data_IF_711628033485
#
_entry.id   IF_711628033485
#
_cell.length_a   1.000
_cell.length_b   1.000
_cell.length_c   1.000
_cell.angle_alpha   90.00
_cell.angle_beta   90.00
_cell.angle_gamma   90.00
#
_symmetry.space_group_name_H-M   'P 1'
#
loop_
_entity.id
_entity.type
_entity.pdbx_description
1 polymer ?
#
# COMPACT_ATOMS: atom_id res chain seq x y z
N UNK A 1 -2.95 4.14 2.24
CA UNK A 1 -4.25 4.28 1.93
C UNK A 1 -4.85 3.17 2.84
N UNK A 2 -4.04 1.75 2.37
CA UNK A 2 -4.93 0.36 3.14
C UNK A 2 -4.38 0.39 4.50
N UNK A 3 -3.31 0.96 4.63
CA UNK A 3 -3.04 1.32 6.42
C UNK A 3 -4.05 1.74 7.25
N UNK A 4 -4.35 3.02 6.82
CA UNK A 4 -5.18 3.83 7.44
C UNK A 4 -6.52 2.72 7.75
N UNK A 5 -7.36 2.25 7.20
CA UNK A 5 -8.26 1.02 7.16
C UNK A 5 -7.80 0.23 7.92
N UNK A 6 -6.75 -0.53 7.95
CA UNK A 6 -6.17 -1.53 9.24
C UNK A 6 -5.98 -0.96 10.83
N UNK A 7 -5.36 0.20 10.45
CA UNK A 7 -5.41 1.32 11.63
C UNK A 7 -6.37 1.47 12.50
N UNK A 8 -7.72 1.73 11.48
CA UNK A 8 -9.03 2.00 12.08
C UNK A 8 -9.85 0.95 12.50
N UNK A 9 -9.34 -0.04 11.82
CA UNK A 9 -9.55 -1.68 12.27
C UNK A 9 -8.77 -1.92 13.93
N UNK A 10 -8.41 -1.30 14.27
CA UNK A 10 -7.49 -2.06 15.40
C UNK A 10 -6.45 -3.07 15.02
N UNK A 11 -6.61 -3.64 13.28
CA UNK A 11 -5.51 -4.69 13.34
C UNK A 11 -4.19 -4.59 13.54
N UNK A 12 -3.77 -3.30 13.47
CA UNK A 12 -2.36 -2.58 13.47
C UNK A 12 -1.84 -1.33 14.25
N UNK A 13 -0.95 -1.31 15.46
CA UNK A 13 -0.77 -0.12 15.50
C UNK A 13 0.44 0.71 15.28
N UNK A 14 0.22 1.97 15.22
CA UNK A 14 1.33 3.27 14.73
C UNK A 14 3.10 1.72 15.45
N UNK A 15 2.66 1.79 16.62
CA UNK A 15 3.79 1.75 17.50
C UNK A 15 4.23 0.56 16.99
N UNK A 16 3.73 -0.78 16.33
CA UNK A 16 4.26 -1.92 15.93
C UNK A 16 5.21 -1.43 15.01
N UNK A 17 6.22 -2.59 15.62
CA UNK A 17 7.63 -2.93 14.75
C UNK A 17 7.52 -3.86 13.79
N UNK A 18 7.62 -3.40 12.26
CA UNK A 18 7.80 -4.38 11.37
C UNK A 18 9.17 -4.73 10.68
N UNK A 19 9.83 -6.37 10.82
CA UNK A 19 10.87 -6.51 10.44
C UNK A 19 10.49 -6.80 8.70
N UNK A 20 11.73 -5.92 8.22
CA UNK A 20 11.81 -5.89 6.87
C UNK A 20 12.40 -7.03 6.36
N UNK A 21 11.77 -7.94 5.58
CA UNK A 21 11.75 -9.11 5.00
C UNK A 21 13.18 -9.20 3.35
N UNK A 22 13.69 -10.00 2.92
CA UNK A 22 14.25 -9.88 1.85
C UNK A 22 13.70 -9.16 0.63
N UNK A 23 12.14 -9.73 0.37
CA UNK A 23 11.49 -8.95 -0.17
C UNK A 23 11.49 -7.77 -0.40
N UNK A 24 11.20 -6.49 0.67
CA UNK A 24 11.81 -5.27 0.62
C UNK A 24 13.08 -4.41 0.32
N UNK A 25 13.74 -5.14 0.23
CA UNK A 25 15.07 -5.34 0.02
C UNK A 25 15.64 -4.76 -1.55
N UNK A 26 15.48 -3.39 -1.54
CA UNK A 26 16.13 -2.72 -2.55
C UNK A 26 17.09 -3.42 -3.53
N UNK A 27 18.13 -3.81 -2.71
CA UNK A 27 19.34 -4.41 -3.42
C UNK A 27 19.24 -6.02 -3.80
N UNK A 28 18.22 -6.49 -2.96
CA UNK A 28 17.86 -8.04 -3.21
C UNK A 28 16.56 -7.94 -4.07
N UNK A 29 16.12 -6.95 -4.62
CA UNK A 29 14.47 -7.28 -5.28
C UNK A 29 15.15 -6.18 -6.78
N UNK A 30 15.34 -6.79 -8.00
CA UNK A 30 15.40 -6.12 -9.12
C UNK A 30 14.56 -5.06 -9.32
N UNK A 31 13.37 -5.83 -8.86
CA UNK A 31 12.29 -4.51 -9.83
C UNK A 31 12.01 -3.16 -8.77
N UNK A 32 13.04 -3.01 -7.85
CA UNK A 32 13.15 -1.99 -6.68
C UNK A 32 14.18 -1.09 -7.01
N UNK A 33 15.01 -1.79 -8.22
CA UNK A 33 16.05 -0.69 -9.03
C UNK A 33 16.03 0.42 -9.17
N UNK A 34 15.88 1.46 -8.89
CA UNK A 34 16.10 3.09 -9.87
C UNK A 34 14.76 3.15 -9.54
N UNK A 35 13.80 2.59 -8.27
CA UNK A 35 12.80 3.29 -7.88
C UNK A 35 12.84 3.91 -6.74
N UNK A 36 11.49 4.85 -6.09
CA UNK A 36 12.17 5.36 -4.78
C UNK A 36 12.13 4.23 -3.57
N UNK A 37 13.13 4.34 -3.08
CA UNK A 37 12.95 3.17 -1.82
C UNK A 37 13.66 4.36 -0.64
N UNK A 38 13.24 3.49 0.49
CA UNK A 38 13.95 4.11 1.91
C UNK A 38 15.16 3.41 2.25
N UNK A 39 16.17 2.28 1.65
CA UNK A 39 17.37 1.88 2.20
C UNK A 39 16.94 0.70 2.67
N UNK A 40 15.87 0.29 3.38
CA UNK A 40 15.32 -0.58 4.39
C UNK A 40 16.40 -2.01 3.85
N UNK A 41 16.77 -2.06 5.31
CA UNK A 41 17.87 -3.81 5.24
C UNK A 41 16.85 -4.79 5.55
N UNK A 42 17.65 -6.24 5.17
CA UNK A 42 16.80 -7.72 5.54
C UNK A 42 16.94 -7.44 6.84
N UNK A 43 16.05 -7.93 8.16
CA UNK A 43 16.28 -7.82 9.51
C UNK A 43 16.16 -6.89 10.15
N UNK A 44 16.19 -5.56 9.52
CA UNK A 44 15.51 -4.17 9.97
C UNK A 44 14.56 -3.63 11.05
N UNK A 45 14.20 -3.16 12.02
CA UNK A 45 12.53 -3.56 12.42
C UNK A 45 12.67 -1.83 12.38
N UNK A 46 11.53 -1.41 11.71
CA UNK A 46 10.97 0.10 12.06
C UNK A 46 9.64 0.10 12.07
N UNK A 47 9.03 1.11 12.65
CA UNK A 47 7.82 1.04 13.40
C UNK A 47 6.84 1.15 11.92
N UNK A 48 5.58 1.06 12.28
CA UNK A 48 4.40 1.24 11.15
C UNK A 48 4.13 2.53 10.85
N UNK A 49 4.54 3.59 11.72
CA UNK A 49 4.36 5.05 11.66
C UNK A 49 5.48 5.74 10.69
N UNK A 50 6.80 4.94 10.84
CA UNK A 50 7.75 5.11 10.28
C UNK A 50 7.91 4.83 8.14
N UNK A 51 7.28 3.35 8.33
CA UNK A 51 6.92 2.52 7.01
C UNK A 51 5.88 4.27 6.04
N UNK A 52 4.83 3.76 7.21
CA UNK A 52 3.83 4.60 6.41
C UNK A 52 4.20 5.99 6.06
N UNK A 53 5.09 6.64 7.05
CA UNK A 53 5.45 8.25 6.53
C UNK A 53 6.26 7.65 5.29
N UNK A 54 7.23 6.93 5.35
CA UNK A 54 7.67 6.74 4.04
C UNK A 54 7.30 6.19 2.46
N UNK A 55 5.95 5.34 2.65
CA UNK A 55 5.22 5.03 1.83
C UNK A 55 4.71 6.75 1.07
N UNK A 56 4.31 7.58 2.23
CA UNK A 56 3.53 8.66 1.87
C UNK A 56 4.24 9.81 1.69
N UNK A 57 5.53 10.02 1.91
CA UNK A 57 6.76 11.12 1.81
C UNK A 57 7.55 10.67 0.67
N UNK A 58 7.86 9.27 0.71
CA UNK A 58 8.75 9.00 -0.30
C UNK A 58 8.59 8.27 -1.57
N UNK A 59 7.17 8.14 -1.07
CA UNK A 59 6.62 6.95 -2.14
C UNK A 59 7.46 5.38 -1.86
N UNK A 60 8.01 5.34 -1.36
CA UNK A 60 9.31 3.96 -1.09
C UNK A 60 8.69 2.96 -0.98
N UNK A 61 9.03 2.11 -2.08
CA UNK A 61 8.37 0.67 -2.79
C UNK A 61 8.46 -0.12 -1.54
N UNK A 62 10.13 -0.18 -1.34
CA UNK A 62 10.47 -1.17 -0.25
C UNK A 62 9.30 -1.17 1.20
N UNK A 63 9.37 -0.11 1.58
CA UNK A 63 8.14 0.19 2.48
C UNK A 63 7.09 -0.31 2.68
N UNK A 64 6.09 -0.32 1.38
CA UNK A 64 5.02 -0.53 0.37
C UNK A 64 4.94 -2.29 0.67
N UNK A 65 5.99 -3.02 0.12
CA UNK A 65 6.36 -4.59 0.63
C UNK A 65 6.55 -5.08 1.82
N UNK A 66 6.74 -4.29 2.53
CA UNK A 66 6.97 -5.06 4.16
C UNK A 66 6.00 -4.42 4.79
N UNK A 67 5.26 -3.26 4.79
CA UNK A 67 3.84 -3.25 5.27
C UNK A 67 2.60 -4.29 4.87
N UNK A 68 2.64 -4.58 3.53
CA UNK A 68 2.16 -5.52 2.80
C UNK A 68 2.51 -7.05 3.46
N UNK A 69 3.49 -7.92 3.74
CA UNK A 69 3.84 -8.69 4.35
C UNK A 69 3.52 -8.74 6.25
N UNK A 70 3.60 -7.44 6.20
CA UNK A 70 3.23 -7.49 7.98
C UNK A 70 1.63 -7.97 7.95
N UNK A 71 0.62 -6.96 7.01
CA UNK A 71 -0.59 -6.57 7.27
C UNK A 71 -1.53 -7.69 6.91
N UNK A 72 -0.90 -8.34 5.75
CA UNK A 72 -1.82 -9.72 5.26
C UNK A 72 -1.01 -10.28 5.06
N UNK A 73 0.72 -10.79 5.52
CA UNK A 73 1.66 -12.36 5.42
C UNK A 73 2.17 -12.55 4.59
N UNK A 74 1.27 -11.70 3.05
CA UNK A 74 2.15 -11.99 2.02
C UNK A 74 1.75 -10.59 0.79
N UNK A 75 2.85 -10.07 -0.07
CA UNK A 75 1.98 -9.44 -1.08
C UNK A 75 1.03 -9.96 -2.14
N UNK A 76 0.98 -10.93 -1.75
CA UNK A 76 -0.53 -11.79 -2.89
C UNK A 76 -2.03 -11.36 -2.09
N UNK A 77 -1.64 -11.71 -0.85
CA UNK A 77 -3.13 -11.52 0.40
C UNK A 77 -3.08 -9.93 0.02
N UNK A 78 -2.11 -9.42 0.49
CA UNK A 78 -1.98 -7.68 -0.05
C UNK A 78 -3.23 -7.47 -1.44
N UNK A 79 -2.25 -7.75 -2.05
CA UNK A 79 -2.93 -7.41 -3.53
C UNK A 79 -4.47 -7.99 -3.67
N UNK A 80 -5.17 -9.46 -3.21
CA UNK A 80 -6.50 -9.56 -2.83
C UNK A 80 -7.34 -8.65 -2.10
N UNK A 81 -6.52 -8.17 -0.41
CA UNK A 81 -7.44 -6.75 -0.15
C UNK A 81 -7.39 -5.36 -1.21
N UNK A 82 -6.27 -5.26 -2.00
CA UNK A 82 -6.22 -4.48 -2.57
C UNK A 82 -7.47 -4.07 -3.76
N UNK A 83 -7.50 -5.61 -4.65
CA UNK A 83 -8.98 -5.46 -5.43
C UNK A 83 -9.94 -5.67 -4.50
N UNK A 84 -10.06 -6.57 -3.60
CA UNK A 84 -10.76 -6.63 -2.64
C UNK A 84 -11.54 -4.85 -2.49
N UNK A 85 -11.07 -3.91 -2.02
CA UNK A 85 -11.37 -2.93 -1.96
C UNK A 85 -11.29 -2.32 -3.69
N UNK A 86 -10.95 -2.32 -4.10
CA UNK A 86 -11.31 -1.52 -5.43
C UNK A 86 -12.70 -1.84 -5.94
N UNK A 87 -13.35 -3.20 -5.08
CA UNK A 87 -14.36 -3.82 -5.57
C UNK A 87 -15.52 -3.47 -4.92
N UNK A 88 -14.95 -2.82 -3.78
CA UNK A 88 -16.16 -1.74 -2.32
C UNK A 88 -16.44 -0.12 -2.76
N UNK A 89 -15.32 0.23 -3.29
CA UNK A 89 -15.03 1.36 -3.95
C UNK A 89 -15.94 1.75 -5.50
N UNK A 90 -16.34 0.40 -6.11
CA UNK A 90 -16.77 0.83 -7.32
C UNK A 90 -15.82 1.07 -8.06
N UNK A 91 -14.62 0.90 -8.05
CA UNK A 91 -13.68 0.98 -9.31
C UNK A 91 -13.22 -0.31 -10.18
N UNK A 92 -14.15 -0.57 -11.38
CA UNK A 92 -14.53 -1.31 -12.35
C UNK A 92 -14.02 -1.70 -13.41
N UNK A 93 -12.86 -0.61 -13.28
CA UNK A 93 -12.00 -0.53 -13.91
C UNK A 93 -9.75 -0.33 -13.76
N UNK A 94 -10.17 -0.86 -12.59
CA UNK A 94 -9.20 -1.54 -11.96
C UNK A 94 -8.63 -2.75 -11.17
N UNK A 95 -7.39 -2.92 -11.75
CA UNK A 95 -6.84 -4.09 -11.17
C UNK A 95 -5.22 -4.03 -10.70
N UNK A 96 -4.90 -4.36 -9.49
CA UNK A 96 -4.18 -4.33 -8.74
C UNK A 96 -3.04 -5.85 -9.20
N UNK A 97 -1.62 -5.64 -9.25
CA UNK A 97 -1.48 -6.87 -9.70
C UNK A 97 -0.17 -6.71 -9.02
N UNK A 98 0.37 -5.52 -8.33
CA UNK A 98 1.87 -5.33 -7.40
C UNK A 98 1.44 -4.21 -6.19
N UNK A 99 1.66 -4.56 -5.00
CA UNK A 99 2.06 -3.52 -3.88
C UNK A 99 2.28 -1.87 -3.88
N UNK A 100 3.33 -2.08 -4.71
CA UNK A 100 4.06 -0.41 -5.09
C UNK A 100 3.60 0.17 -6.28
N UNK A 101 2.50 -0.20 -7.14
CA UNK A 101 2.13 -0.14 -8.04
C UNK A 101 3.35 0.16 -9.15
N UNK A 102 4.36 -0.86 -9.88
CA UNK A 102 5.50 -0.75 -10.51
C UNK A 102 4.38 -1.55 -11.98
N UNK A 103 4.76 -1.08 -12.92
CA UNK A 103 4.32 -1.52 -14.04
C UNK A 103 4.33 -3.44 -13.75
N UNK A 104 3.40 -4.40 -14.05
CA UNK A 104 2.93 -5.58 -13.97
C UNK A 104 1.91 -5.94 -14.84
N UNK A 105 2.08 -7.16 -15.95
CA UNK A 105 0.91 -7.29 -16.65
C UNK A 105 -0.22 -7.56 -16.19
N UNK A 106 -1.11 -7.21 -16.89
CA UNK A 106 -2.52 -7.43 -16.24
C UNK A 106 -2.70 -6.32 -14.76
N UNK A 107 -2.08 -5.34 -14.39
CA UNK A 107 -2.26 -4.33 -13.83
C UNK A 107 -2.64 -3.25 -15.01
N UNK A 108 -4.12 -2.60 -14.26
CA UNK A 108 -4.55 -1.31 -15.28
C UNK A 108 -5.51 -0.71 -14.21
N UNK A 109 -5.59 0.74 -14.26
CA UNK A 109 -6.50 1.39 -13.87
C UNK A 109 -7.10 2.69 -14.48
N UNK A 110 -7.98 3.17 -14.44
CA UNK A 110 -8.75 4.32 -15.07
C UNK A 110 -8.31 5.57 -14.12
N UNK A 111 -8.23 7.03 -15.13
CA UNK A 111 -7.95 8.20 -14.59
C UNK A 111 -9.56 8.44 -13.66
N UNK A 112 -10.69 8.07 -13.73
CA UNK A 112 -11.48 8.33 -12.84
C UNK A 112 -11.38 7.05 -12.16
N UNK A 113 -11.11 5.80 -11.87
CA UNK A 113 -10.89 5.06 -10.75
C UNK A 113 -9.71 5.78 -9.42
N UNK A 114 -8.53 6.39 -10.28
CA UNK A 114 -7.57 7.28 -9.81
C UNK A 114 -8.45 8.48 -8.85
N UNK A 115 -9.32 8.75 -9.46
CA UNK A 115 -9.86 9.73 -8.91
C UNK A 115 -10.50 9.69 -7.22
N UNK A 116 -11.84 8.40 -7.61
CA UNK A 116 -12.70 8.02 -6.91
C UNK A 116 -11.74 7.05 -5.60
N UNK A 117 -10.74 6.92 -5.91
CA UNK A 117 -9.64 6.33 -5.49
C UNK A 117 -8.88 7.63 -3.93
N UNK A 118 -8.68 8.60 -4.71
CA UNK A 118 -8.13 9.85 -4.32
C UNK A 118 -9.54 10.34 -3.49
N UNK A 119 -10.24 10.19 -3.61
CA UNK A 119 -11.48 11.33 -2.92
C UNK A 119 -11.82 10.11 -1.53
N UNK A 120 -11.61 9.25 -2.35
CA UNK A 120 -11.82 8.01 -0.61
C UNK A 120 -10.78 7.99 0.73
N UNK A 121 -9.29 8.46 0.68
CA UNK A 121 -8.55 8.84 0.37
C UNK A 121 -8.75 10.55 1.94
N UNK A 122 -9.11 11.17 0.90
CA UNK A 122 -8.99 12.47 1.96
C UNK A 122 -10.14 12.37 3.10
N UNK A 123 -9.75 12.77 3.89
CA UNK A 123 -10.67 12.71 5.36
C UNK A 123 -12.10 13.52 5.20
N UNK A 124 -11.66 15.12 4.19
CA UNK A 124 -12.77 15.83 4.43
C UNK A 124 -13.58 15.47 3.10
N UNK A 125 -13.16 14.60 2.39
CA UNK A 125 -14.01 14.16 1.37
C UNK A 125 -14.84 12.62 1.50
N UNK A 126 -14.28 12.05 2.58
CA UNK A 126 -14.98 11.18 3.17
C UNK A 126 -16.58 11.06 3.61
N UNK A 127 -16.81 11.85 4.05
CA UNK A 127 -17.90 12.75 4.76
C UNK A 127 -19.12 13.23 3.58
N UNK A 128 -19.06 13.79 2.36
CA UNK A 128 -19.86 13.47 1.19
C UNK A 128 -19.77 12.89 0.03
N UNK A 129 -20.36 11.64 0.32
CA UNK A 129 -20.45 10.40 -0.38
C UNK A 129 -22.08 9.99 0.50
N UNK A 130 -22.69 11.09 1.24
CA UNK A 130 -24.01 11.18 1.46
C UNK A 130 -24.98 11.92 0.93
N UNK A 131 -26.29 11.73 0.23
CA UNK A 131 -26.79 12.65 -0.60
C UNK A 131 -26.25 12.92 -1.80
N UNK A 132 -26.86 12.69 -3.05
CA UNK A 132 -28.24 12.73 -3.05
C UNK A 132 -28.96 11.28 -4.12
#
# INVERSE_FOLDING_TARGET
MWLGQALKADKIKLTDMVTVGKDAWATGNPALRGSSVMFLKPGDQVSVADLNKGVIIQSGNDACIALADYVAGSQESFIGLMNGYAKKLGLTNTTFQTVHGLDAPGQFSTARDMALLGKSIDPRCAGRVRHS
#
